data_IF_218329376210
#
_entry.id   IF_218329376210
#
_cell.length_a   1.000
_cell.length_b   1.000
_cell.length_c   1.000
_cell.angle_alpha   90.00
_cell.angle_beta   90.00
_cell.angle_gamma   90.00
#
_symmetry.space_group_name_H-M   'P 1'
#
loop_
_entity.id
_entity.type
_entity.pdbx_description
1 polymer ?
#
# COMPACT_ATOMS: atom_id res chain seq x y z
N UNK A 1 -17.90 -5.80 -8.63
CA UNK A 1 -16.45 -5.94 -7.76
C UNK A 1 -15.57 -4.63 -7.66
N UNK A 2 -15.44 -3.53 -6.80
CA UNK A 2 -14.46 -2.39 -6.51
C UNK A 2 -13.31 -2.72 -6.33
N UNK A 3 -12.44 -2.98 -6.82
CA UNK A 3 -10.74 -3.07 -6.10
C UNK A 3 -10.34 -1.50 -5.63
N UNK A 4 -10.23 -1.11 -4.55
CA UNK A 4 -10.30 0.28 -4.05
C UNK A 4 -8.71 -0.10 -3.42
N UNK A 5 -8.22 1.22 -4.26
CA UNK A 5 -6.20 1.42 -3.54
C UNK A 5 -6.44 2.78 -2.74
N UNK A 6 -5.94 2.61 -1.41
CA UNK A 6 -5.92 3.89 -0.96
C UNK A 6 -4.39 4.53 -0.21
N UNK A 7 -3.75 5.07 -1.01
CA UNK A 7 -2.90 6.00 -0.55
C UNK A 7 -2.45 7.54 -0.78
N UNK A 8 -1.27 7.97 -0.28
CA UNK A 8 -0.92 9.17 -0.78
C UNK A 8 -0.65 9.39 -2.25
N UNK A 9 -1.10 10.83 -2.75
CA UNK A 9 -1.05 10.96 -4.05
C UNK A 9 0.56 11.16 -4.35
N UNK A 10 1.17 10.13 -4.09
CA UNK A 10 2.30 10.30 -4.76
C UNK A 10 2.98 8.69 -5.48
N UNK A 11 3.59 8.11 -5.62
CA UNK A 11 4.25 6.71 -6.05
C UNK A 11 4.26 6.42 -5.18
N UNK A 12 5.43 6.11 -4.05
CA UNK A 12 5.77 5.77 -3.02
C UNK A 12 5.56 4.31 -3.12
N UNK A 13 5.21 3.81 -1.43
CA UNK A 13 5.43 2.48 -1.69
C UNK A 13 3.66 1.43 -2.35
N UNK A 14 2.86 2.38 -2.90
CA UNK A 14 1.61 2.05 -3.58
C UNK A 14 2.08 1.89 -5.15
N UNK A 15 3.44 1.88 -5.86
CA UNK A 15 3.20 2.37 -6.58
C UNK A 15 3.54 0.62 -7.11
N UNK A 16 3.96 0.19 -6.87
CA UNK A 16 4.39 -1.24 -7.43
C UNK A 16 2.61 -1.80 -7.33
N UNK A 17 2.11 -1.90 -6.31
CA UNK A 17 0.54 -2.27 -6.51
C UNK A 17 0.14 -1.88 -7.67
N UNK A 18 0.17 -0.59 -8.01
CA UNK A 18 -0.82 0.66 -9.14
C UNK A 18 -0.18 -0.65 -10.35
N UNK A 19 0.94 -0.89 -10.56
CA UNK A 19 2.08 -1.50 -11.81
C UNK A 19 1.10 -2.79 -11.82
N UNK A 20 1.13 -3.73 -10.90
CA UNK A 20 0.52 -4.94 -10.44
C UNK A 20 -1.03 -5.20 -10.90
N UNK A 21 -1.98 -4.11 -10.48
CA UNK A 21 -2.91 -4.35 -10.59
C UNK A 21 -3.40 -3.60 -12.15
N UNK A 22 -2.90 -3.33 -12.59
CA UNK A 22 -3.04 -2.00 -14.39
C UNK A 22 -2.24 -3.58 -15.18
N UNK A 23 -1.37 -4.16 -14.84
CA UNK A 23 -0.43 -5.56 -15.42
C UNK A 23 -1.98 -6.42 -15.59
N UNK A 24 -2.16 -6.92 -14.32
CA UNK A 24 -3.06 -7.99 -14.20
C UNK A 24 -4.61 -7.88 -14.16
N UNK A 25 -4.88 -6.37 -15.63
CA UNK A 25 -5.78 -5.87 -16.44
C UNK A 25 -7.30 -5.85 -15.48
N UNK A 26 -6.72 -5.26 -14.36
CA UNK A 26 -7.94 -5.16 -13.23
C UNK A 26 -8.25 -3.64 -13.11
N UNK A 27 -9.47 -3.39 -13.20
CA UNK A 27 -10.32 -1.84 -12.97
C UNK A 27 -10.12 -1.61 -11.81
N UNK A 28 -9.28 -0.34 -10.91
CA UNK A 28 -9.34 -0.34 -9.40
C UNK A 28 -9.41 1.28 -9.43
N UNK A 29 -10.05 1.26 -8.29
CA UNK A 29 -10.07 3.24 -7.97
C UNK A 29 -9.16 3.23 -7.21
N UNK A 30 -8.12 4.23 -7.37
CA UNK A 30 -7.00 4.48 -6.75
C UNK A 30 -7.19 6.07 -6.20
N UNK A 31 -7.75 5.74 -5.05
CA UNK A 31 -8.39 6.90 -3.44
C UNK A 31 -7.07 7.43 -3.26
N UNK A 32 -6.79 8.69 -3.95
CA UNK A 32 -5.10 9.52 -3.66
C UNK A 32 -5.76 10.75 -2.38
N UNK A 33 -5.11 10.66 -1.29
CA UNK A 33 -5.06 11.82 -0.35
C UNK A 33 -3.45 12.78 -0.65
N UNK A 34 -3.53 13.75 -0.30
CA UNK A 34 -2.77 14.55 -0.74
C UNK A 34 -1.47 14.56 1.01
N UNK A 35 -0.39 14.34 0.06
CA UNK A 35 1.09 14.01 1.37
C UNK A 35 1.05 15.69 1.78
N UNK A 36 0.66 16.51 1.13
CA UNK A 36 0.72 18.02 1.22
C UNK A 36 0.31 18.97 1.26
N UNK A 37 0.18 19.84 1.60
CA UNK A 37 0.64 20.31 3.57
C UNK A 37 -0.10 19.18 4.14
N UNK A 38 0.79 18.80 5.38
CA UNK A 38 0.30 18.36 6.03
C UNK A 38 -1.41 19.07 6.99
N UNK A 39 -2.29 18.80 7.41
CA UNK A 39 -2.98 19.53 7.73
C UNK A 39 -2.76 20.77 9.22
N UNK A 40 -3.25 21.80 8.64
CA UNK A 40 -2.35 22.76 9.54
C UNK A 40 -2.32 23.15 10.91
N UNK A 41 -2.80 21.97 11.74
CA UNK A 41 -2.14 21.63 13.19
C UNK A 41 -3.53 20.72 12.92
N UNK A 42 -2.83 19.17 12.96
CA UNK A 42 -3.45 17.87 14.15
C UNK A 42 -3.58 18.42 15.43
N UNK A 43 -4.65 18.06 15.74
CA UNK A 43 -5.16 18.40 17.17
C UNK A 43 -3.87 18.11 18.18
N UNK A 44 -3.78 18.06 19.56
CA UNK A 44 -2.60 17.36 20.29
C UNK A 44 -3.33 15.96 20.43
N UNK A 45 -4.38 15.61 20.53
CA UNK A 45 -5.06 14.25 20.36
C UNK A 45 -4.69 13.26 19.22
N UNK A 46 -4.72 13.72 18.14
CA UNK A 46 -4.70 13.19 17.03
C UNK A 46 -3.33 12.72 16.49
N UNK A 47 -1.82 13.26 17.05
CA UNK A 47 -0.53 12.94 17.21
C UNK A 47 -0.31 11.20 17.83
N UNK A 48 -1.32 11.14 18.48
CA UNK A 48 -1.10 9.51 18.96
C UNK A 48 -1.44 8.63 18.33
N UNK A 49 -2.18 8.96 17.25
CA UNK A 49 -2.80 8.11 16.29
C UNK A 49 -2.27 8.40 14.69
N UNK A 50 -1.27 8.08 14.60
CA UNK A 50 -1.20 8.23 12.68
C UNK A 50 -2.16 8.04 11.89
N UNK A 51 -3.13 6.94 12.30
CA UNK A 51 -4.55 6.08 11.84
C UNK A 51 -4.95 7.53 12.11
N UNK A 52 -5.32 8.27 12.70
CA UNK A 52 -6.82 9.37 12.08
C UNK A 52 -6.15 10.17 11.54
N UNK A 53 -4.59 10.75 11.37
CA UNK A 53 -4.44 11.43 9.92
C UNK A 53 -5.02 11.26 8.86
N UNK A 54 -4.84 10.26 8.64
CA UNK A 54 -5.28 9.25 7.32
C UNK A 54 -6.21 9.03 7.14
N UNK A 55 -7.37 8.43 8.11
CA UNK A 55 -8.43 8.75 8.49
C UNK A 55 -9.30 9.53 8.06
N UNK A 56 -8.66 10.97 8.51
CA UNK A 56 -9.52 12.13 8.03
C UNK A 56 -9.33 12.40 6.81
N UNK A 57 -8.68 11.94 5.68
CA UNK A 57 -8.45 12.30 3.75
C UNK A 57 -9.18 11.13 3.73
N UNK A 58 -8.85 10.26 4.01
CA UNK A 58 -10.03 8.83 3.44
C UNK A 58 -11.85 8.77 3.74
N UNK A 59 -12.57 9.72 4.78
CA UNK A 59 -13.19 9.75 5.30
C UNK A 59 -13.72 9.07 6.52
N UNK A 60 -14.78 9.19 7.56
CA UNK A 60 -15.25 8.22 8.15
C UNK A 60 -15.83 6.64 7.76
N UNK A 61 -15.69 6.60 6.69
CA UNK A 61 -16.38 5.25 6.11
C UNK A 61 -15.54 4.33 6.27
N UNK A 62 -15.88 3.54 7.58
CA UNK A 62 -15.51 2.42 8.22
C UNK A 62 -14.25 2.23 7.43
N UNK A 63 -13.27 2.59 7.22
CA UNK A 63 -11.89 2.30 6.58
C UNK A 63 -11.10 2.08 7.53
N UNK A 64 -11.34 1.64 8.76
CA UNK A 64 -10.44 0.55 9.59
C UNK A 64 -9.34 0.04 8.80
N UNK A 65 -8.01 0.78 8.75
CA UNK A 65 -6.83 0.09 8.48
C UNK A 65 -6.57 -0.66 9.62
N UNK A 66 -6.55 -2.04 9.47
CA UNK A 66 -5.90 -3.24 10.21
C UNK A 66 -4.85 -2.68 11.19
N UNK A 67 -3.96 -2.06 10.76
CA UNK A 67 -2.87 -1.29 11.33
C UNK A 67 -2.55 0.08 11.16
N UNK A 68 -3.32 1.07 10.86
CA UNK A 68 -2.93 2.18 11.23
C UNK A 68 -2.54 2.71 10.00
N UNK A 69 -2.43 1.58 8.68
CA UNK A 69 -1.10 2.27 7.92
C UNK A 69 -1.58 1.73 6.44
N UNK A 70 -1.09 3.05 5.73
CA UNK A 70 -1.64 2.93 4.04
C UNK A 70 -0.20 2.09 3.24
N UNK A 71 -0.23 1.86 2.46
CA UNK A 71 -1.35 1.56 1.60
C UNK A 71 -2.16 0.07 2.41
N UNK A 72 -3.69 0.63 2.36
CA UNK A 72 -4.58 -0.05 1.98
C UNK A 72 -5.16 -0.52 1.04
N UNK A 73 -5.63 -1.67 0.96
CA UNK A 73 -6.21 -2.54 -0.45
C UNK A 73 -7.65 -2.93 0.00
N UNK A 74 -8.91 -2.62 -0.42
CA UNK A 74 -10.44 -3.04 -0.08
C UNK A 74 -10.45 -3.91 -1.40
N UNK A 75 -11.12 -5.27 -1.36
CA UNK A 75 -11.19 -5.68 -2.20
C UNK A 75 -12.44 -6.92 -1.84
N UNK A 76 -13.15 -7.46 -2.64
CA UNK A 76 -14.37 -8.31 -1.82
C UNK A 76 -15.07 -8.59 -0.52
N UNK A 77 -15.02 -7.26 0.02
CA UNK A 77 -15.38 -7.38 1.17
C UNK A 77 -13.87 -7.83 2.61
N UNK A 78 -12.75 -7.61 1.67
CA UNK A 78 -11.54 -8.13 2.37
C UNK A 78 -10.85 -6.89 2.60
N UNK A 79 -9.86 -6.70 3.05
CA UNK A 79 -9.00 -5.47 3.52
C UNK A 79 -7.45 -6.24 3.81
N UNK A 80 -6.58 -5.42 3.06
CA UNK A 80 -4.96 -5.65 3.23
C UNK A 80 -4.59 -4.36 3.30
N UNK A 81 -3.45 -4.23 4.31
CA UNK A 81 -2.07 -3.65 4.43
C UNK A 81 -0.64 -4.09 4.21
N UNK A 82 -0.09 -3.39 4.04
CA UNK A 82 1.61 -3.94 3.94
C UNK A 82 1.51 -3.77 2.34
N UNK A 83 2.16 -2.38 2.13
CA UNK A 83 2.50 -3.14 0.30
C UNK A 83 3.41 -3.80 -0.38
N UNK A 84 4.45 -4.64 0.36
CA UNK A 84 4.62 -5.89 0.32
C UNK A 84 3.80 -7.21 0.32
N UNK A 85 3.03 -6.89 0.95
CA UNK A 85 2.18 -8.05 1.33
C UNK A 85 0.88 -7.72 0.05
N UNK A 86 0.61 -6.69 0.01
CA UNK A 86 -1.01 -6.57 -1.09
C UNK A 86 -0.15 -6.80 -2.48
N UNK A 87 1.16 -6.25 -2.80
CA UNK A 87 1.95 -6.67 -3.92
C UNK A 87 2.47 -8.13 -4.33
N UNK A 88 2.47 -8.76 -3.21
CA UNK A 88 2.59 -10.25 -3.66
C UNK A 88 1.40 -11.02 -3.69
N UNK A 89 0.35 -10.57 -2.73
CA UNK A 89 -0.96 -10.77 -3.15
C UNK A 89 -1.07 -11.51 -4.51
N UNK A 90 -1.56 -9.67 -4.98
CA UNK A 90 -1.66 -9.83 -6.52
C UNK A 90 -1.24 -10.35 -7.54
N UNK A 91 0.52 -10.33 -7.07
CA UNK A 91 1.35 -11.36 -8.08
C UNK A 91 0.97 -12.18 -8.23
N UNK A 92 0.94 -12.94 -7.19
CA UNK A 92 0.25 -14.42 -7.30
C UNK A 92 -1.63 -14.60 -7.88
N UNK A 93 -2.06 -13.61 -7.55
CA UNK A 93 -3.19 -13.84 -8.35
C UNK A 93 -3.29 -13.39 -9.82
N UNK A 94 -2.39 -12.81 -10.21
CA UNK A 94 -1.88 -12.84 -11.60
C UNK A 94 -0.89 -13.24 -12.09
N UNK A 95 -0.73 -14.25 -11.78
CA UNK A 95 0.98 -15.52 -12.24
C UNK A 95 2.20 -14.82 -12.49
N UNK A 96 2.17 -13.68 -11.70
CA UNK A 96 4.00 -12.64 -11.56
C UNK A 96 5.06 -12.71 -10.19
N UNK A 97 4.24 -14.13 -10.03
CA UNK A 97 5.58 -14.19 -8.91
C UNK A 97 6.07 -15.58 -9.06
N UNK A 98 6.41 -15.94 -10.27
CA UNK A 98 7.25 -17.29 -10.68
C UNK A 98 6.11 -18.46 -10.52
N UNK A 99 7.23 -19.33 -11.49
CA UNK A 99 5.84 -20.43 -11.76
C UNK A 99 6.18 -21.63 -11.14
N UNK A 100 7.54 -21.39 -9.62
CA UNK A 100 7.90 -22.33 -8.42
C UNK A 100 8.07 -21.74 -7.24
N UNK A 101 8.17 -22.84 -6.50
CA UNK A 101 8.34 -22.09 -4.94
C UNK A 101 10.07 -21.30 -4.85
N UNK A 102 10.92 -21.65 -6.35
CA UNK A 102 12.03 -21.07 -6.16
C UNK A 102 12.34 -20.16 -6.66
N UNK A 103 11.11 -20.03 -7.80
CA UNK A 103 11.34 -18.48 -8.39
C UNK A 103 10.45 -17.83 -7.87
N UNK A 104 9.79 -17.61 -6.72
CA UNK A 104 8.82 -17.14 -5.91
C UNK A 104 9.92 -17.00 -4.93
N UNK A 105 10.89 -17.55 -4.73
CA UNK A 105 11.58 -16.61 -3.73
C UNK A 105 12.83 -16.13 -4.10
N UNK A 106 13.07 -16.05 -5.50
CA UNK A 106 14.07 -15.43 -6.11
C UNK A 106 13.05 -13.60 -6.19
N UNK A 107 11.95 -13.49 -6.63
CA UNK A 107 11.50 -12.26 -6.96
C UNK A 107 11.56 -11.79 -5.09
N UNK A 108 11.16 -12.57 -4.33
CA UNK A 108 10.95 -11.99 -3.01
C UNK A 108 12.54 -11.64 -2.50
N UNK A 109 13.52 -12.63 -3.19
CA UNK A 109 14.93 -12.00 -2.56
C UNK A 109 15.09 -10.43 -3.61
N UNK A 110 15.01 -10.28 -4.78
CA UNK A 110 15.32 -9.06 -5.29
C UNK A 110 14.32 -7.56 -4.56
N UNK A 111 13.05 -7.80 -4.07
CA UNK A 111 12.52 -6.86 -3.47
C UNK A 111 12.99 -6.75 -2.26
N UNK A 112 13.58 -7.76 -1.68
CA UNK A 112 13.64 -7.42 0.22
C UNK A 112 15.46 -6.83 0.03
N UNK A 113 15.93 -6.60 -1.33
CA UNK A 113 17.46 -6.52 -1.16
C UNK A 113 16.99 -4.79 -1.60
N UNK A 114 16.12 -4.59 -2.55
CA UNK A 114 15.40 -2.93 -2.49
C UNK A 114 15.31 -2.41 -1.29
N UNK A 115 14.52 -3.25 -0.43
CA UNK A 115 14.08 -2.05 0.74
C UNK A 115 15.08 -2.12 1.56
N UNK A 116 15.73 -3.01 1.90
CA UNK A 116 17.26 -2.54 2.33
C UNK A 116 18.18 -1.99 2.13
N UNK A 117 17.97 -1.43 0.58
CA UNK A 117 19.38 -0.74 0.31
C UNK A 117 18.63 0.49 0.34
N UNK A 118 16.89 0.83 0.48
CA UNK A 118 16.02 1.85 0.33
C UNK A 118 16.49 2.15 1.97
N UNK A 119 16.04 1.64 3.02
CA UNK A 119 16.46 1.86 4.49
C UNK A 119 17.96 2.07 4.49
N UNK A 120 18.63 1.74 3.90
CA UNK A 120 20.12 2.00 4.22
C UNK A 120 20.81 3.24 4.24
N UNK A 121 19.87 3.85 3.12
CA UNK A 121 20.56 5.34 2.44
C UNK A 121 19.67 6.04 3.65
N UNK A 122 18.45 5.67 4.02
CA UNK A 122 17.58 7.16 4.95
C UNK A 122 18.51 6.92 6.46
N UNK A 123 19.72 6.04 6.75
CA UNK A 123 20.25 6.11 7.61
C UNK A 123 21.75 6.80 7.86
N UNK A 124 21.82 7.27 6.53
CA UNK A 124 23.29 8.25 6.37
C UNK A 124 22.81 9.39 6.13
#
# INVERSE_FOLDING_TARGET
>A
MAYKLYYYDIRGAAEPIRMILSYGGVQFEDIRAPMFPLPPKLPKEIKESKEQSVLFYFGNNNTETTWGTIPLMEFEGKKLNQSLTISRYFAKKFHLAGSNDFEAGLCDEYVDTVIDYIKRKEQL
#
